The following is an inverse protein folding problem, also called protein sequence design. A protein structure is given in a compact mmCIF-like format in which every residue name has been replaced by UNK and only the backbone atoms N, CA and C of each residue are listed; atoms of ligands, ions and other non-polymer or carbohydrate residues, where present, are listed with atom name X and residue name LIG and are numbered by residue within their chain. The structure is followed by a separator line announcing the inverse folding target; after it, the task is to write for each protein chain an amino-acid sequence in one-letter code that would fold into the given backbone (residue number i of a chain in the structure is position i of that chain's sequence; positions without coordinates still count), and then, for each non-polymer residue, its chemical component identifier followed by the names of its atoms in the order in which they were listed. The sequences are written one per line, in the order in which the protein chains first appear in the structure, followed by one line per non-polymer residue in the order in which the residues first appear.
data_IF_327117108746
#
_entry.id   IF_327117108746
#
_cell.length_a   1.000
_cell.length_b   1.000
_cell.length_c   1.000
_cell.angle_alpha   90.00
_cell.angle_beta   90.00
_cell.angle_gamma   90.00
#
_symmetry.space_group_name_H-M   'P 1'
#
loop_
_entity.id
_entity.type
_entity.pdbx_description
1 polymer ?
#
# COMPACT_ATOMS: atom_id res chain seq x y z
N UNK A 1 1.42 4.31 -19.69
CA UNK A 1 2.39 3.52 -18.74
C UNK A 1 1.22 3.71 -17.83
N UNK A 2 0.55 2.03 -17.68
CA UNK A 2 -0.17 1.74 -16.46
C UNK A 2 0.27 1.24 -15.19
N UNK A 3 0.48 2.14 -14.01
CA UNK A 3 1.13 1.32 -12.44
C UNK A 3 -0.60 1.63 -12.10
N UNK A 4 0.25 -0.38 -11.15
CA UNK A 4 -0.80 -0.16 -10.22
C UNK A 4 0.16 -0.29 -9.18
N UNK A 5 -0.09 0.96 -7.85
CA UNK A 5 0.28 0.57 -6.65
C UNK A 5 -0.27 -0.66 -5.44
N UNK A 6 0.03 -1.14 -4.65
CA UNK A 6 -0.71 -2.29 -4.00
C UNK A 6 0.29 -1.68 -2.57
N UNK A 7 -0.61 -0.94 -1.62
CA UNK A 7 -0.19 -0.67 -0.44
C UNK A 7 -0.66 -1.40 0.64
N UNK A 8 -0.32 -1.51 1.75
CA UNK A 8 -0.56 -1.94 3.17
C UNK A 8 -1.71 -0.36 3.81
N UNK A 9 -2.14 0.61 3.14
CA UNK A 9 -2.68 1.82 4.07
C UNK A 9 -3.91 2.09 2.93
N UNK A 10 -4.84 3.05 3.62
CA UNK A 10 -5.48 3.71 2.53
C UNK A 10 -4.96 5.43 2.35
N UNK A 11 -4.50 5.99 1.27
CA UNK A 11 -4.22 7.18 1.41
C UNK A 11 -5.01 8.25 1.86
N UNK A 12 -4.68 9.13 2.12
CA UNK A 12 -5.79 10.36 2.88
C UNK A 12 -6.90 10.63 1.43
N UNK A 13 -6.33 10.94 0.62
CA UNK A 13 -7.26 11.52 0.02
C UNK A 13 -8.57 10.65 -0.89
N UNK A 14 -8.17 9.32 -0.74
CA UNK A 14 -8.75 8.45 -0.89
C UNK A 14 -10.42 8.31 0.66
N UNK A 15 -9.41 8.46 1.46
CA UNK A 15 -10.10 8.21 2.96
C UNK A 15 -11.34 9.27 2.76
N UNK A 16 -10.75 10.69 2.08
CA UNK A 16 -11.24 11.30 2.45
C UNK A 16 -13.03 11.36 1.29
N UNK A 17 -12.53 11.04 -0.02
CA UNK A 17 -13.23 10.18 -1.14
C UNK A 17 -14.15 9.21 -0.66
N UNK A 18 -14.36 8.73 0.48
CA UNK A 18 -14.68 7.31 0.86
C UNK A 18 -15.70 8.08 2.40
N UNK A 19 -14.99 8.89 3.01
CA UNK A 19 -16.00 9.83 4.11
C UNK A 19 -15.18 9.08 5.20
N UNK A 20 -14.07 8.31 5.35
CA UNK A 20 -13.24 7.55 6.45
C UNK A 20 -12.27 8.95 7.03
N UNK A 21 -12.06 8.03 8.03
CA UNK A 21 -10.69 8.65 9.41
C UNK A 21 -9.64 8.19 8.06
N UNK A 22 -8.58 9.38 7.86
CA UNK A 22 -7.23 9.64 7.41
C UNK A 22 -6.24 8.98 8.46
N UNK A 23 -5.62 7.96 7.84
CA UNK A 23 -4.72 7.86 8.98
C UNK A 23 -3.22 9.10 9.01
N UNK A 24 -2.35 9.08 9.74
CA UNK A 24 -1.13 10.17 9.76
C UNK A 24 -0.16 9.28 9.23
N UNK A 25 0.16 8.20 8.81
CA UNK A 25 1.18 7.08 8.43
C UNK A 25 1.95 7.49 7.55
N UNK A 26 0.64 7.49 6.31
CA UNK A 26 1.36 7.38 4.88
C UNK A 26 2.11 8.80 4.22
N UNK A 27 2.42 9.85 5.09
CA UNK A 27 3.01 11.08 4.58
C UNK A 27 3.63 10.61 3.18
N UNK A 28 4.61 9.94 3.53
CA UNK A 28 5.82 9.37 2.08
C UNK A 28 4.95 8.87 0.73
N UNK A 29 4.22 8.45 1.42
CA UNK A 29 2.96 7.82 0.21
C UNK A 29 1.95 8.82 -0.96
N UNK A 30 1.66 10.06 0.22
CA UNK A 30 1.00 11.29 -0.19
C UNK A 30 1.89 12.38 -0.85
N UNK A 31 3.22 12.41 -0.14
CA UNK A 31 4.02 12.95 -1.06
C UNK A 31 4.78 12.45 -2.50
N UNK A 32 4.49 11.33 -2.50
CA UNK A 32 5.20 11.06 -3.84
C UNK A 32 4.16 10.86 -4.64
N UNK A 33 2.20 10.31 -3.85
CA UNK A 33 1.34 10.89 -5.36
C UNK A 33 1.18 12.01 -5.36
N UNK A 34 1.77 13.41 -5.07
CA UNK A 34 1.58 14.17 -5.31
C UNK A 34 2.37 14.94 -6.28
N UNK A 35 3.81 14.57 -6.02
CA UNK A 35 4.46 14.73 -7.16
C UNK A 35 4.69 13.89 -8.47
N UNK A 36 3.72 12.82 -8.19
CA UNK A 36 2.98 11.72 -9.64
C UNK A 36 2.24 13.07 -10.08
N UNK A 37 1.22 13.54 -9.33
CA UNK A 37 0.05 14.21 -9.96
C UNK A 37 0.29 15.45 -10.47
N UNK A 38 1.16 16.34 -10.07
CA UNK A 38 1.30 17.45 -10.55
C UNK A 38 2.40 17.56 -11.80
N UNK A 39 3.39 16.30 -12.11
CA UNK A 39 3.91 16.21 -13.24
C UNK A 39 3.38 16.24 -14.73
N UNK A 40 2.83 16.92 -15.37
CA UNK A 40 1.76 17.10 -16.40
C UNK A 40 2.16 16.23 -17.86
N UNK A 41 3.15 15.99 -18.16
CA UNK A 41 4.25 14.64 -19.13
C UNK A 41 4.60 13.51 -19.01
N UNK A 42 3.94 13.05 -17.89
CA UNK A 42 4.67 11.62 -17.26
C UNK A 42 3.84 10.48 -18.47
N UNK A 43 2.45 10.60 -18.67
CA UNK A 43 1.60 9.98 -19.31
C UNK A 43 1.70 8.48 -18.70
N UNK A 44 1.43 8.58 -17.96
CA UNK A 44 1.34 7.40 -16.42
C UNK A 44 -0.20 8.05 -15.91
N UNK A 45 -0.63 6.51 -15.88
CA UNK A 45 -2.00 6.51 -15.31
C UNK A 45 -1.78 5.56 -14.04
N UNK A 46 -2.44 5.94 -12.89
CA UNK A 46 -2.18 5.40 -11.78
C UNK A 46 -3.42 4.61 -11.42
N UNK A 47 -2.93 3.86 -10.49
CA UNK A 47 -4.34 2.91 -9.21
C UNK A 47 -3.34 2.61 -8.46
N UNK A 48 -4.16 2.55 -7.18
CA UNK A 48 -4.35 2.44 -6.12
C UNK A 48 -4.87 1.27 -5.49
N UNK A 49 -4.07 0.49 -4.95
CA UNK A 49 -4.68 -1.14 -4.34
C UNK A 49 -4.76 -0.88 -3.02
N UNK A 50 -5.41 -1.24 -2.02
CA UNK A 50 -5.28 -1.46 -0.07
C UNK A 50 -6.12 -1.86 0.34
N UNK A 51 -5.93 -2.38 1.82
CA UNK A 51 -6.71 -3.10 2.27
C UNK A 51 -8.01 -2.32 2.88
N UNK A 52 -9.09 -3.06 2.19
CA UNK A 52 -10.48 -2.36 2.20
C UNK A 52 -11.28 -2.19 3.49
N UNK A 53 -12.17 -1.63 4.30
CA UNK A 53 -12.30 -2.04 5.81
C UNK A 53 -13.29 -3.54 5.66
N UNK A 54 -13.00 -4.24 6.69
CA UNK A 54 -13.80 -5.63 6.69
C UNK A 54 -15.08 -5.97 6.15
N UNK A 55 -16.02 -4.61 6.54
CA UNK A 55 -17.82 -4.72 6.12
C UNK A 55 -17.48 -4.13 4.53
N UNK A 56 -16.09 -4.06 4.20
CA UNK A 56 -16.31 -3.83 2.55
C UNK A 56 -16.29 -5.03 1.55
N UNK A 57 -17.42 -4.88 0.77
CA UNK A 57 -17.93 -5.71 -0.31
C UNK A 57 -16.49 -5.91 -0.93
N UNK A 58 -15.84 -7.03 -1.76
CA UNK A 58 -14.40 -6.59 -2.06
C UNK A 58 -14.15 -7.74 -3.27
N UNK A 59 -13.58 -7.52 -4.38
CA UNK A 59 -12.89 -5.93 -4.55
C UNK A 59 -13.75 -5.06 -5.20
N UNK A 60 -13.43 -4.26 -4.98
CA UNK A 60 -14.28 -2.68 -5.26
C UNK A 60 -13.40 -1.63 -5.75
N UNK A 61 -13.87 -0.87 -6.95
CA UNK A 61 -13.63 -0.20 -7.86
C UNK A 61 -13.98 0.99 -7.76
N UNK A 62 -12.93 2.00 -7.40
CA UNK A 62 -13.91 3.79 -7.18
C UNK A 62 -12.73 4.71 -8.04
N UNK A 63 -13.12 5.50 -8.41
CA UNK A 63 -12.31 6.88 -9.39
C UNK A 63 -12.41 7.74 -8.21
N UNK A 64 -11.36 8.16 -7.77
CA UNK A 64 -11.08 9.01 -7.11
C UNK A 64 -9.95 10.72 -7.82
N UNK A 65 -10.88 11.90 -7.34
CA UNK A 65 -10.09 12.95 -7.99
C UNK A 65 -9.36 13.45 -7.35
N UNK A 66 -7.98 13.80 -7.46
CA UNK A 66 -6.41 14.18 -6.72
C UNK A 66 -6.47 15.34 -7.43
N UNK A 67 -6.35 16.73 -6.19
CA UNK A 67 -6.36 17.67 -6.18
C UNK A 67 -4.81 18.03 -7.00
N UNK A 68 -4.72 18.80 -7.71
CA UNK A 68 -3.26 18.79 -8.14
C UNK A 68 -2.84 20.27 -7.44
N UNK A 69 -1.28 20.87 -6.65
CA UNK A 69 -0.52 21.41 -6.12
C UNK A 69 -0.45 22.71 -6.99
N UNK A 70 0.03 22.40 -8.14
CA UNK A 70 0.10 23.24 -9.31
C UNK A 70 -1.40 24.32 -10.04
N UNK A 71 -1.25 25.49 -9.68
CA UNK A 71 -2.85 26.39 -9.74
C UNK A 71 -2.72 26.37 -11.37
N UNK A 72 -1.79 26.38 -12.26
CA UNK A 72 -1.86 25.93 -13.57
C UNK A 72 -2.46 25.54 -13.80
N UNK A 73 -2.35 23.85 -13.60
CA UNK A 73 -3.19 22.50 -13.71
C UNK A 73 -4.44 22.72 -14.48
N UNK A 74 -4.70 23.06 -15.33
CA UNK A 74 -6.46 23.07 -15.48
C UNK A 74 -6.86 21.71 -15.68
N UNK A 75 -6.36 20.62 -16.03
CA UNK A 75 -7.46 19.37 -15.52
C UNK A 75 -7.28 18.26 -14.13
N UNK A 76 -8.29 17.82 -13.70
CA UNK A 76 -8.08 17.09 -12.77
C UNK A 76 -7.10 15.69 -12.57
N UNK A 77 -6.68 15.62 -12.11
CA UNK A 77 -6.20 13.68 -12.11
C UNK A 77 -6.48 13.13 -11.50
N UNK A 78 -7.31 11.75 -11.90
CA UNK A 78 -7.87 10.94 -11.63
C UNK A 78 -7.25 8.90 -11.55
N UNK A 79 -7.06 9.11 -10.22
CA UNK A 79 -6.77 8.12 -9.53
C UNK A 79 -7.58 6.56 -9.72
N UNK A 80 -7.05 5.31 -10.26
CA UNK A 80 -8.36 4.19 -10.08
C UNK A 80 -8.10 3.79 -8.52
N UNK A 81 -9.09 3.45 -7.73
CA UNK A 81 -8.85 3.09 -6.46
C UNK A 81 -9.70 1.25 -6.31
N UNK A 82 -8.48 0.44 -5.59
CA UNK A 82 -8.72 -0.74 -5.46
C UNK A 82 -9.11 -1.04 -3.70
N UNK A 83 -9.97 -1.92 -3.60
CA UNK A 83 -10.14 -2.47 -2.11
C UNK A 83 -10.12 -3.80 -2.06
N UNK A 84 -9.00 -4.51 -1.40
CA UNK A 84 -9.06 -5.99 -1.10
C UNK A 84 -9.04 -6.05 0.48
N UNK A 85 -9.56 -7.65 0.74
CA UNK A 85 -9.43 -8.15 2.42
C UNK A 85 -8.02 -8.39 2.65
N UNK A 86 -7.37 -8.11 3.77
CA UNK A 86 -6.54 -8.23 4.37
C UNK A 86 -6.61 -8.26 5.80
N UNK A 87 -5.99 -9.50 6.56
CA UNK A 87 -5.66 -9.31 7.90
C UNK A 87 -4.60 -8.33 8.13
N UNK A 88 -4.59 -7.57 8.77
CA UNK A 88 -3.47 -6.65 8.90
C UNK A 88 -2.64 -6.85 10.47
N UNK A 89 -3.94 -7.75 11.27
CA UNK A 89 -3.63 -7.60 12.44
C UNK A 89 -2.50 -8.78 12.44
N UNK A 90 -2.77 -9.77 11.78
CA UNK A 90 -1.64 -11.15 11.79
C UNK A 90 -0.73 -11.30 10.66
N UNK A 91 -0.44 -9.90 9.99
CA UNK A 91 0.63 -10.00 9.02
C UNK A 91 1.58 -11.44 8.54
N UNK A 92 1.85 -11.94 9.78
CA UNK A 92 2.20 -13.45 9.43
C UNK A 92 1.93 -14.23 8.55
N UNK A 93 0.07 -13.99 8.73
CA UNK A 93 -0.53 -15.34 8.23
C UNK A 93 -0.52 -14.97 6.42
N UNK A 94 0.08 -16.11 6.00
CA UNK A 94 -0.46 -16.06 4.76
C UNK A 94 -2.03 -16.20 4.39
N UNK A 95 -2.93 -15.88 3.14
CA UNK A 95 -4.53 -15.65 3.12
C UNK A 95 -4.19 -16.06 1.39
N UNK A 96 -5.17 -17.42 1.12
CA UNK A 96 -4.86 -17.65 -0.25
C UNK A 96 -6.02 -16.97 -0.60
N UNK A 97 -7.20 -16.54 -0.16
CA UNK A 97 -8.29 -15.68 -0.59
C UNK A 97 -8.03 -14.47 -1.29
N UNK A 98 -6.74 -13.94 -1.05
CA UNK A 98 -6.27 -12.65 -1.46
C UNK A 98 -5.79 -13.07 -2.55
N UNK A 99 -5.55 -14.39 -3.02
CA UNK A 99 -4.76 -14.19 -3.97
C UNK A 99 -5.42 -14.18 -5.37
N UNK A 100 -6.92 -14.88 -5.04
CA UNK A 100 -7.79 -14.32 -5.62
C UNK A 100 -8.55 -12.66 -5.90
N UNK A 101 -8.45 -12.05 -5.37
CA UNK A 101 -9.26 -10.79 -4.96
C UNK A 101 -7.81 -9.88 -6.01
N UNK A 102 -6.48 -10.13 -5.18
CA UNK A 102 -5.20 -9.28 -6.18
C UNK A 102 -5.12 -9.52 -7.89
N UNK A 103 -5.61 -10.82 -8.05
CA UNK A 103 -5.62 -11.49 -9.36
C UNK A 103 -6.93 -10.62 -10.44
N UNK A 104 -8.06 -10.22 -9.54
CA UNK A 104 -9.02 -9.79 -10.55
C UNK A 104 -8.72 -8.11 -10.41
N UNK A 105 -7.76 -7.73 -9.14
CA UNK A 105 -7.26 -6.32 -9.43
C UNK A 105 -6.63 -6.23 -10.74
N UNK A 106 -5.88 -7.09 -10.88
CA UNK A 106 -4.58 -6.66 -11.58
C UNK A 106 -5.11 -7.45 -13.52
N UNK A 107 -5.94 -7.93 -13.54
CA UNK A 107 -6.76 -8.20 -14.72
C UNK A 107 -7.55 -7.45 -15.11
N UNK A 108 -8.48 -6.44 -14.23
CA UNK A 108 -9.07 -5.03 -14.42
C UNK A 108 -8.49 -4.50 -14.53
N UNK A 109 -6.64 -3.95 -14.44
CA UNK A 109 -6.60 -2.83 -14.49
C UNK A 109 -5.04 -3.10 -15.32
N UNK A 110 -5.02 -4.38 -15.51
CA UNK A 110 -3.99 -4.58 -16.54
C UNK A 110 -2.91 -3.89 -16.66
N UNK A 111 -2.00 -3.59 -15.43
CA UNK A 111 -0.93 -2.97 -14.82
C UNK A 111 0.55 -3.09 -15.65
N UNK A 112 1.02 -1.66 -17.02
CA UNK A 112 2.52 -2.30 -17.36
C UNK A 112 3.64 -2.69 -15.92
N UNK A 113 3.41 -2.05 -14.95
CA UNK A 113 4.06 -2.34 -13.55
C UNK A 113 3.19 -2.19 -12.21
N UNK A 114 3.87 -2.93 -11.15
CA UNK A 114 3.48 -3.24 -10.16
C UNK A 114 4.02 -2.62 -9.30
N UNK A 115 3.71 -1.99 -8.03
CA UNK A 115 4.90 -1.28 -6.95
C UNK A 115 3.93 -1.73 -5.77
N UNK A 116 4.55 -2.98 -5.23
CA UNK A 116 4.03 -3.01 -3.83
C UNK A 116 5.22 -2.28 -3.03
N UNK A 117 4.51 -1.63 -2.15
CA UNK A 117 5.28 -0.49 -0.86
C UNK A 117 5.11 -1.67 0.47
N UNK A 118 6.49 -1.97 0.95
CA UNK A 118 6.04 -2.92 2.14
C UNK A 118 6.73 -4.56 1.98
N UNK A 119 7.27 -5.26 2.77
CA UNK A 119 7.46 -6.99 2.31
C UNK A 119 6.51 -7.10 3.98
N UNK A 120 6.18 -6.19 4.79
CA UNK A 120 6.01 -6.67 6.19
C UNK A 120 4.19 -7.44 6.10
N UNK A 121 3.62 -7.09 4.70
CA UNK A 121 2.02 -7.88 5.11
C UNK A 121 1.98 -8.96 3.67
N UNK A 122 1.36 -9.47 3.95
CA UNK A 122 0.94 -10.64 2.72
C UNK A 122 0.69 -10.19 0.79
N UNK A 123 0.00 -9.18 0.82
CA UNK A 123 -0.50 -8.66 -0.48
C UNK A 123 1.05 -8.31 -1.14
N UNK A 124 2.58 -8.38 -1.06
CA UNK A 124 3.41 -8.02 -1.39
C UNK A 124 3.53 -9.85 -2.06
N UNK A 125 3.88 -10.73 -0.77
CA UNK A 125 3.89 -12.12 -1.46
C UNK A 125 2.65 -12.56 -2.36
N UNK A 126 1.49 -12.30 -1.99
CA UNK A 126 0.41 -12.38 -3.00
C UNK A 126 0.61 -12.17 -4.17
N UNK A 127 1.03 -10.88 -4.65
CA UNK A 127 1.43 -10.31 -6.02
C UNK A 127 2.39 -11.05 -6.38
N UNK A 128 3.66 -11.45 -5.80
CA UNK A 128 4.41 -12.03 -6.48
C UNK A 128 4.32 -13.35 -7.44
N UNK A 129 3.13 -14.15 -6.52
CA UNK A 129 2.64 -15.50 -6.75
C UNK A 129 1.29 -15.37 -7.98
N UNK A 130 0.48 -14.53 -7.28
CA UNK A 130 -0.43 -14.42 -8.15
C UNK A 130 -0.31 -13.86 -9.74
N UNK A 131 0.54 -12.88 -9.60
CA UNK A 131 0.88 -12.02 -11.00
C UNK A 131 2.24 -12.47 -12.25
N UNK A 132 1.32 -13.16 -13.64
CA UNK A 132 2.46 -13.78 -14.33
C UNK A 132 3.67 -12.95 -14.78
N UNK A 133 3.54 -11.80 -14.60
CA UNK A 133 4.55 -11.28 -15.14
C UNK A 133 5.98 -10.59 -13.93
N UNK A 134 6.94 -11.43 -13.50
CA UNK A 134 7.56 -11.16 -12.01
C UNK A 134 8.36 -9.81 -12.62
N UNK A 135 8.71 -10.12 -13.64
CA UNK A 135 9.62 -9.02 -14.04
C UNK A 135 9.18 -7.36 -13.68
N UNK A 136 7.75 -7.39 -14.01
CA UNK A 136 7.19 -5.99 -13.79
C UNK A 136 6.40 -5.51 -12.59
N UNK A 137 7.21 -6.42 -11.62
CA UNK A 137 6.86 -6.11 -10.34
C UNK A 137 8.06 -5.51 -9.49
N UNK A 138 7.92 -3.96 -8.81
CA UNK A 138 8.99 -3.56 -7.87
C UNK A 138 8.35 -3.37 -6.80
N UNK A 139 9.60 -3.91 -5.96
CA UNK A 139 9.68 -3.77 -4.23
C UNK A 139 9.70 -2.65 -4.00
N UNK A 140 9.07 -1.91 -2.95
CA UNK A 140 9.57 -0.84 -2.20
C UNK A 140 9.99 -1.80 -0.83
N UNK A 141 10.79 -1.98 -0.38
CA UNK A 141 11.16 -2.67 1.28
C UNK A 141 11.51 -1.01 1.92
N UNK A 142 11.15 -1.22 2.83
CA UNK A 142 11.47 0.03 3.61
C UNK A 142 12.32 -0.63 4.54
N UNK A 143 12.05 -1.98 5.72
CA UNK A 143 12.50 -2.78 6.25
C UNK A 143 12.92 -4.32 5.79
N UNK A 144 14.08 -4.55 6.27
CA UNK A 144 14.24 -5.93 6.56
C UNK A 144 13.80 -6.61 7.96
N UNK A 145 12.56 -6.94 7.87
CA UNK A 145 12.16 -7.66 9.71
C UNK A 145 12.43 -7.75 10.51
N UNK A 146 13.80 -9.26 9.69
CA UNK A 146 14.89 -9.84 10.37
C UNK A 146 15.43 -9.25 10.93
N UNK A 147 16.69 -8.67 10.07
CA UNK A 147 17.68 -7.51 10.73
C UNK A 147 17.26 -6.55 11.57
N UNK A 148 15.61 -6.10 11.48
CA UNK A 148 15.08 -4.76 12.44
C UNK A 148 14.55 -5.57 13.55
N UNK A 149 14.42 -6.85 13.69
CA UNK A 149 14.37 -7.61 14.77
C UNK A 149 15.04 -7.90 15.73
N UNK A 150 16.29 -8.46 15.23
CA UNK A 150 18.01 -8.68 15.57
C UNK A 150 18.10 -7.66 16.04
N UNK A 151 18.18 -5.90 15.65
CA UNK A 151 18.57 -4.96 16.15
C UNK A 151 17.49 -4.09 16.69
N UNK A 152 16.48 -4.82 17.33
CA UNK A 152 15.33 -4.04 18.11
C UNK A 152 15.42 -2.94 19.15
N UNK A 153 16.32 -4.23 19.83
CA UNK A 153 17.12 -3.24 20.88
C UNK A 153 18.28 -2.56 21.15
N UNK A 154 18.81 -2.67 19.77
CA UNK A 154 20.35 -1.87 19.78
C UNK A 154 21.44 -2.42 20.90
N UNK A 155 22.19 -1.79 20.72
CA UNK A 155 23.21 -1.96 22.10
C UNK A 155 22.33 -1.43 23.28
N UNK A 156 20.90 -1.24 23.75
CA UNK A 156 20.70 -1.17 25.06
C UNK A 156 20.86 -2.42 26.15
N UNK A 157 21.75 -2.05 27.34
CA UNK A 157 21.90 -2.92 28.10
C UNK A 157 20.67 -4.10 28.63
N UNK A 158 21.14 -4.88 28.60
CA UNK A 158 20.00 -6.56 28.92
C UNK A 158 18.79 -6.04 30.05
N UNK A 159 19.02 -5.49 31.22
CA UNK A 159 18.98 -4.95 32.46
C UNK A 159 17.17 -3.93 31.95
N UNK A 160 17.85 -3.27 30.41
CA UNK A 160 16.58 -2.14 29.90
C UNK A 160 15.95 -3.11 29.41
N UNK A 161 16.52 -4.34 28.46
CA UNK A 161 15.75 -4.87 27.60
C UNK A 161 14.68 -5.44 27.86
N UNK A 162 15.13 -6.30 29.01
CA UNK A 162 14.40 -6.81 30.02
C UNK A 162 12.78 -6.27 30.91
N UNK A 163 13.31 -5.09 30.98
CA UNK A 163 12.11 -4.09 31.62
C UNK A 163 11.15 -3.53 30.63
N UNK A 164 11.54 -3.61 29.37
CA UNK A 164 10.88 -2.81 28.41
C UNK A 164 9.65 -4.17 27.99
N UNK A 165 10.62 -5.44 27.84
CA UNK A 165 9.69 -6.71 27.50
C UNK A 165 8.90 -6.64 28.29
N UNK A 166 9.19 -6.84 29.67
CA UNK A 166 8.06 -7.34 30.34
C UNK A 166 6.63 -6.40 30.35
N UNK A 167 7.17 -4.74 29.95
CA UNK A 167 6.01 -4.15 30.20
C UNK A 167 5.06 -3.82 28.69
N UNK A 168 5.21 -4.50 27.99
CA UNK A 168 4.75 -5.12 26.45
C UNK A 168 3.76 -6.21 26.79
N UNK A 169 3.97 -7.46 27.73
CA UNK A 169 3.59 -8.28 27.94
C UNK A 169 1.68 -8.05 28.97
N UNK A 170 1.84 -7.08 29.48
CA UNK A 170 0.41 -6.53 30.40
C UNK A 170 -0.18 -5.77 29.61
#
# INVERSE_FOLDING_TARGET
MRVLWVCNIMLPVIAEALHREASNKEGWLSGLLSQIVDREDTGMTLAVAFPAPADAEVPWRLRVPVPRTNPCAMDEYNITCYGFHEDTVHPDRYQPELEEELRKITEDYDPDVIHCFGTEYPHTLVVCRAYPHPERILLGIQGICSLCAEAYFADLPERVTRKVTLSLIH
#
